data_IF_971589306368
#
_entry.id   IF_971589306368
#
_cell.length_a   1.000
_cell.length_b   1.000
_cell.length_c   1.000
_cell.angle_alpha   90.00
_cell.angle_beta   90.00
_cell.angle_gamma   90.00
#
_symmetry.space_group_name_H-M   'P 1'
#
loop_
_entity.id
_entity.type
_entity.pdbx_description
1 polymer ?
#
# COMPACT_ATOMS: atom_id res chain seq x y z
N UNK A 1 -8.67 -19.94 1.96
CA UNK A 1 -8.15 -18.19 1.44
C UNK A 1 -6.73 -18.41 2.46
N UNK A 2 -5.61 -19.10 2.06
CA UNK A 2 -5.01 -19.58 3.15
C UNK A 2 -3.42 -17.94 3.73
N UNK A 3 -3.44 -17.51 4.67
CA UNK A 3 -2.08 -17.15 5.28
C UNK A 3 -1.07 -16.59 4.05
N UNK A 4 -1.16 -15.11 3.92
CA UNK A 4 0.25 -14.17 4.28
C UNK A 4 1.23 -14.61 4.09
N UNK A 5 1.92 -15.36 3.39
CA UNK A 5 4.15 -15.46 3.54
C UNK A 5 4.26 -14.24 4.06
N UNK A 6 4.59 -14.01 5.02
CA UNK A 6 5.38 -12.88 5.80
C UNK A 6 5.75 -12.04 4.74
N UNK A 7 5.41 -10.68 4.26
CA UNK A 7 6.43 -9.38 4.00
C UNK A 7 5.77 -8.68 2.66
N UNK A 8 4.99 -9.84 1.88
CA UNK A 8 4.37 -9.75 0.60
C UNK A 8 2.95 -9.75 0.46
N UNK A 9 2.69 -8.73 -0.34
CA UNK A 9 0.88 -8.74 -1.09
C UNK A 9 1.11 -9.47 -2.46
N UNK A 10 -0.23 -10.19 -2.62
CA UNK A 10 -0.20 -11.30 -3.87
C UNK A 10 -1.12 -10.59 -4.35
N UNK A 11 -1.29 -10.43 -5.51
CA UNK A 11 -1.80 -9.61 -6.69
C UNK A 11 -2.74 -10.76 -7.32
N UNK A 12 -3.96 -9.46 -7.63
CA UNK A 12 -4.66 -11.33 -8.87
C UNK A 12 -4.48 -10.89 -9.38
N UNK A 13 -4.02 -12.45 -10.07
CA UNK A 13 -3.83 -13.06 -11.66
C UNK A 13 -4.77 -13.16 -12.63
N UNK A 14 -4.62 -12.01 -13.34
CA UNK A 14 -6.08 -12.56 -14.46
C UNK A 14 -5.21 -11.55 -15.66
N UNK A 15 -5.15 -12.18 -16.45
CA UNK A 15 -4.13 -12.36 -17.86
C UNK A 15 -4.88 -11.37 -18.57
N UNK A 16 -5.96 -11.16 -18.68
CA UNK A 16 -6.70 -10.41 -19.47
C UNK A 16 -6.78 -8.59 -19.01
N UNK A 17 -6.34 -8.06 -17.41
CA UNK A 17 -6.18 -7.17 -16.64
C UNK A 17 -4.90 -6.91 -16.14
N UNK A 18 -4.57 -5.68 -15.95
CA UNK A 18 -3.23 -5.12 -15.22
C UNK A 18 -3.61 -5.50 -13.59
N UNK A 19 -3.07 -6.01 -12.78
CA UNK A 19 -3.67 -6.22 -11.30
C UNK A 19 -3.68 -4.72 -10.53
N UNK A 20 -4.80 -5.22 -10.01
CA UNK A 20 -5.25 -3.73 -9.68
C UNK A 20 -5.05 -4.38 -7.62
N UNK A 21 -5.04 -3.66 -6.63
CA UNK A 21 -4.88 -3.33 -5.72
C UNK A 21 -6.30 -2.93 -4.84
N UNK A 22 -7.32 -3.32 -4.26
CA UNK A 22 -8.56 -3.02 -3.17
C UNK A 22 -7.59 -2.94 -2.35
N UNK A 23 -7.69 -1.06 -1.95
CA UNK A 23 -7.07 -0.13 -0.58
C UNK A 23 -7.56 -0.45 0.39
N UNK A 24 -9.16 -0.78 0.50
CA UNK A 24 -9.53 -1.40 2.14
C UNK A 24 -9.33 -2.27 2.00
N UNK A 25 -9.15 -3.34 1.28
CA UNK A 25 -8.66 -5.06 1.98
C UNK A 25 -7.44 -4.68 2.36
N UNK A 26 -6.19 -3.94 1.58
CA UNK A 26 -5.07 -3.84 2.11
C UNK A 26 -4.80 -2.99 3.32
N UNK A 27 -5.86 -2.03 4.02
CA UNK A 27 -6.09 -0.77 4.97
C UNK A 27 -6.50 -1.64 5.97
N UNK A 28 -7.57 -2.22 5.53
CA UNK A 28 -8.80 -2.67 6.39
C UNK A 28 -9.73 -1.31 7.08
N UNK A 29 -9.93 -0.72 6.18
CA UNK A 29 -10.83 0.99 6.67
C UNK A 29 -10.89 1.56 5.13
N UNK A 30 -11.55 2.59 5.12
CA UNK A 30 -12.10 3.37 3.93
C UNK A 30 -11.30 4.93 4.08
N UNK A 31 -9.96 4.94 4.65
CA UNK A 31 -9.33 6.07 4.91
C UNK A 31 -8.55 6.76 3.26
N UNK A 32 -8.34 7.67 2.86
CA UNK A 32 -7.86 8.21 1.57
C UNK A 32 -6.33 7.60 1.57
N UNK A 33 -5.52 6.93 0.68
CA UNK A 33 -4.38 6.70 0.25
C UNK A 33 -3.51 7.64 -0.33
N UNK A 34 -2.34 8.37 0.26
CA UNK A 34 -1.40 9.21 -0.43
C UNK A 34 -0.36 8.20 -0.91
N UNK A 35 0.19 8.57 -2.09
CA UNK A 35 1.63 7.78 -2.30
C UNK A 35 2.69 8.43 -2.87
N UNK A 36 3.36 7.97 -2.25
CA UNK A 36 4.83 8.38 -2.73
C UNK A 36 5.88 7.60 -3.17
N UNK A 37 6.28 8.60 -4.96
CA UNK A 37 7.22 7.58 -5.77
C UNK A 37 8.50 8.33 -5.69
N UNK A 38 9.56 6.90 -5.11
CA UNK A 38 10.99 7.12 -4.97
C UNK A 38 10.66 7.31 -3.52
N UNK A 39 10.55 6.96 -2.36
CA UNK A 39 10.88 6.98 -0.96
C UNK A 39 12.01 7.13 -0.89
N UNK A 40 13.09 6.92 -1.63
CA UNK A 40 14.27 6.48 -0.58
C UNK A 40 14.44 5.80 0.38
N UNK A 41 14.64 6.37 1.43
CA UNK A 41 14.77 5.63 2.88
C UNK A 41 13.92 5.74 3.83
N UNK A 42 12.53 6.29 2.97
CA UNK A 42 10.88 6.51 3.38
C UNK A 42 11.22 7.59 4.67
N UNK A 43 11.76 8.51 5.00
CA UNK A 43 11.67 9.34 5.75
C UNK A 43 10.63 10.19 5.81
N UNK A 44 10.62 10.72 4.65
CA UNK A 44 9.88 11.64 4.66
C UNK A 44 7.74 11.03 4.63
N UNK A 45 7.82 10.09 4.05
CA UNK A 45 6.69 9.11 3.94
C UNK A 45 6.15 8.35 5.68
N UNK A 46 6.77 8.35 6.61
CA UNK A 46 6.86 7.50 7.81
C UNK A 46 6.67 9.13 8.44
N UNK A 47 6.72 10.16 8.47
CA UNK A 47 6.54 11.69 9.13
C UNK A 47 5.46 11.79 9.21
N UNK A 48 5.19 11.70 7.46
CA UNK A 48 3.81 12.38 7.30
C UNK A 48 2.56 11.21 7.92
N UNK A 49 2.84 10.15 7.81
CA UNK A 49 1.99 9.09 8.48
C UNK A 49 1.70 8.75 9.63
N UNK A 50 3.11 9.57 10.70
CA UNK A 50 2.52 9.70 12.02
C UNK A 50 2.05 10.73 12.31
N UNK A 51 2.18 11.70 11.53
CA UNK A 51 1.12 13.20 11.39
C UNK A 51 -0.01 13.06 10.98
N UNK A 52 -0.50 12.14 10.34
CA UNK A 52 -2.12 12.19 9.44
C UNK A 52 -2.33 10.40 9.67
N UNK A 53 -3.05 10.40 10.68
CA UNK A 53 -3.62 9.09 11.02
C UNK A 53 -4.49 8.89 10.13
N UNK A 54 -5.46 9.59 9.70
CA UNK A 54 -6.46 9.96 9.01
C UNK A 54 -6.30 9.27 7.49
N UNK A 55 -5.34 9.00 7.16
CA UNK A 55 -5.11 8.85 5.80
C UNK A 55 -4.01 7.51 5.52
N UNK A 56 -4.33 6.83 4.90
CA UNK A 56 -2.80 5.41 4.52
C UNK A 56 -2.01 5.84 3.89
N UNK A 57 -1.36 5.23 4.05
CA UNK A 57 0.56 5.30 2.78
C UNK A 57 0.99 4.31 2.40
N UNK A 58 1.52 4.67 0.85
CA UNK A 58 2.07 3.71 -0.19
C UNK A 58 3.44 4.71 0.13
N UNK A 59 4.25 3.70 -0.18
CA UNK A 59 5.83 4.00 -0.77
C UNK A 59 5.96 3.53 -2.22
N UNK A 60 6.42 3.44 -3.02
CA UNK A 60 7.01 3.40 -4.09
C UNK A 60 8.41 3.56 -4.40
N UNK A 61 9.04 2.48 -4.79
CA UNK A 61 10.77 2.43 -4.68
C UNK A 61 11.30 1.22 -5.63
N UNK A 62 12.34 1.55 -6.34
CA UNK A 62 12.51 0.49 -7.59
C UNK A 62 13.33 -0.50 -7.33
#
# INVERSE_FOLDING_TARGET
>A
MEQTGAGFLALPDNPDQDPTLDWREVFGNDQPVEVEIGIGKGRFIIDAASRQPAANFIGVEW
#
